data_IF_595265113654
#
_entry.id   IF_595265113654
#
_cell.length_a   1.000
_cell.length_b   1.000
_cell.length_c   1.000
_cell.angle_alpha   90.00
_cell.angle_beta   90.00
_cell.angle_gamma   90.00
#
_symmetry.space_group_name_H-M   'P 1'
#
loop_
_entity.id
_entity.type
_entity.pdbx_description
1 polymer ?
#
# COMPACT_ATOMS: atom_id res chain seq x y z
N UNK A 1 9.11 -12.57 19.24
CA UNK A 1 9.38 -11.45 18.51
C UNK A 1 8.04 -11.76 17.70
N UNK A 2 6.80 -10.97 17.34
CA UNK A 2 6.37 -10.88 16.77
C UNK A 2 6.44 -10.09 15.04
N UNK A 3 5.93 -11.41 13.86
CA UNK A 3 7.01 -11.49 13.11
C UNK A 3 6.25 -10.33 12.21
N UNK A 4 5.35 -9.99 12.08
CA UNK A 4 4.52 -9.23 11.40
C UNK A 4 3.22 -8.74 11.98
N UNK A 5 2.96 -7.26 11.14
CA UNK A 5 2.08 -5.97 11.53
C UNK A 5 1.48 -5.84 10.71
N UNK A 6 0.39 -5.30 10.96
CA UNK A 6 -0.59 -4.83 9.36
C UNK A 6 -1.04 -3.72 10.36
N UNK A 7 -0.36 -2.53 9.34
CA UNK A 7 -0.52 -0.94 9.90
C UNK A 7 -1.29 -0.62 9.13
N UNK A 8 -2.74 0.02 9.34
CA UNK A 8 -3.53 0.40 7.93
C UNK A 8 -3.16 1.87 8.04
N UNK A 9 -2.45 2.55 7.07
CA UNK A 9 -2.02 3.77 6.70
C UNK A 9 -3.23 4.66 6.48
N UNK A 10 -4.39 4.27 5.80
CA UNK A 10 -5.70 4.29 5.32
C UNK A 10 -6.23 3.60 4.87
N UNK A 11 -7.96 3.86 5.02
CA UNK A 11 -8.88 3.03 4.79
C UNK A 11 -9.62 3.45 3.76
N UNK A 12 -9.23 4.20 3.14
CA UNK A 12 -9.87 5.29 1.77
C UNK A 12 -9.72 4.08 0.68
N UNK A 13 -10.44 4.11 0.07
CA UNK A 13 -10.09 2.98 -1.78
C UNK A 13 -10.86 3.25 -2.82
N UNK A 14 -10.38 3.54 -3.65
CA UNK A 14 -10.98 4.04 -4.96
C UNK A 14 -11.69 3.03 -5.87
N UNK A 15 -11.71 1.72 -5.56
CA UNK A 15 -12.53 0.71 -5.77
C UNK A 15 -13.27 -0.16 -4.81
N UNK A 16 -14.53 -0.33 -5.25
CA UNK A 16 -15.26 -0.88 -4.86
C UNK A 16 -15.63 -2.40 -4.98
N UNK A 17 -14.89 -3.75 -4.71
CA UNK A 17 -14.67 -5.02 -4.83
C UNK A 17 -15.61 -5.58 -4.35
N UNK A 18 -16.08 -6.54 -4.90
CA UNK A 18 -17.53 -7.23 -4.49
C UNK A 18 -16.95 -8.31 -3.36
N UNK A 19 -15.77 -8.86 -4.02
CA UNK A 19 -15.19 -9.67 -2.79
C UNK A 19 -14.49 -9.18 -1.81
N UNK A 20 -14.55 -7.46 -1.79
CA UNK A 20 -13.71 -6.99 -0.36
C UNK A 20 -15.28 -6.74 0.96
N UNK A 21 -14.67 -6.98 1.88
CA UNK A 21 -15.58 -6.99 3.25
C UNK A 21 -15.98 -5.48 3.75
N UNK A 22 -14.69 -4.73 3.13
CA UNK A 22 -15.07 -3.31 3.33
C UNK A 22 -15.65 -2.79 5.11
N UNK A 23 -15.36 -1.34 5.16
CA UNK A 23 -14.89 -1.05 6.60
C UNK A 23 -16.44 -0.12 6.97
N UNK A 24 -17.41 0.11 7.75
CA UNK A 24 -18.08 0.94 8.27
C UNK A 24 -17.65 2.09 9.07
N UNK A 25 -16.42 2.07 9.22
CA UNK A 25 -15.50 2.76 10.26
C UNK A 25 -15.54 4.42 9.64
N UNK A 26 -15.56 5.25 10.32
CA UNK A 26 -14.93 6.53 9.38
C UNK A 26 -13.64 6.54 8.58
N UNK A 27 -13.77 7.42 7.53
CA UNK A 27 -12.62 7.70 6.73
C UNK A 27 -11.57 7.94 7.58
N UNK A 28 -10.45 7.71 7.29
CA UNK A 28 -9.35 8.24 7.84
C UNK A 28 -8.03 7.94 6.67
N UNK A 29 -7.04 9.16 7.51
CA UNK A 29 -5.55 8.57 6.30
C UNK A 29 -4.41 9.18 7.71
N UNK A 30 -3.73 8.30 7.84
CA UNK A 30 -2.95 8.17 8.96
C UNK A 30 -1.84 9.48 8.62
N UNK A 31 -1.67 10.37 9.67
CA UNK A 31 -0.40 11.39 9.28
C UNK A 31 0.85 10.88 9.30
N UNK A 32 1.67 11.92 9.45
CA UNK A 32 3.39 11.29 9.28
C UNK A 32 3.66 11.23 10.81
N UNK A 33 3.37 12.24 11.66
CA UNK A 33 3.36 11.96 13.25
C UNK A 33 2.67 10.83 13.62
N UNK A 34 1.89 10.39 13.10
CA UNK A 34 1.03 9.09 13.84
C UNK A 34 1.56 7.99 13.17
N UNK A 35 2.47 7.98 12.25
CA UNK A 35 2.90 6.80 11.85
C UNK A 35 4.38 6.75 12.75
N UNK A 36 4.79 8.02 12.66
CA UNK A 36 6.57 7.91 13.28
C UNK A 36 6.09 7.29 14.43
N UNK A 37 5.15 7.61 15.34
CA UNK A 37 4.53 7.48 16.82
C UNK A 37 4.42 5.84 16.76
N UNK A 38 3.65 5.45 15.69
CA UNK A 38 3.44 3.57 16.08
C UNK A 38 4.58 3.23 16.16
N UNK A 39 5.18 3.43 15.01
CA UNK A 39 6.58 2.76 14.29
C UNK A 39 7.51 2.68 15.66
N UNK A 40 7.44 3.94 16.19
CA UNK A 40 8.82 3.50 17.26
C UNK A 40 8.34 2.90 18.04
N UNK A 41 7.33 2.73 18.75
CA UNK A 41 6.93 1.74 19.65
C UNK A 41 6.81 0.61 19.20
N UNK A 42 6.87 0.06 17.74
CA UNK A 42 7.38 -1.24 16.91
C UNK A 42 8.47 -1.69 17.17
N UNK A 43 9.22 -0.63 17.10
CA UNK A 43 10.81 -1.15 16.61
C UNK A 43 11.16 -2.21 17.38
N UNK A 44 12.47 -2.79 17.04
CA UNK A 44 12.56 -4.02 17.32
C UNK A 44 11.90 -5.62 18.20
N UNK A 45 10.15 -5.04 18.08
CA UNK A 45 9.21 -6.06 17.77
C UNK A 45 8.85 -6.81 17.13
N UNK A 46 8.65 -5.90 15.83
CA UNK A 46 8.51 -6.13 14.91
C UNK A 46 9.17 -6.72 13.55
N UNK A 47 9.44 -7.48 12.77
CA UNK A 47 10.37 -7.77 11.41
C UNK A 47 9.27 -7.17 10.30
N UNK A 48 7.98 -7.53 9.92
CA UNK A 48 7.79 -7.09 8.94
C UNK A 48 6.43 -6.22 8.76
N UNK A 49 6.33 -5.10 8.28
CA UNK A 49 5.38 -3.90 8.44
C UNK A 49 4.45 -4.42 7.55
N UNK A 50 3.48 -4.31 7.44
CA UNK A 50 2.55 -4.48 6.01
C UNK A 50 1.28 -2.96 5.90
N UNK A 51 1.18 -2.71 4.95
CA UNK A 51 0.65 -1.26 5.42
C UNK A 51 -0.62 -0.96 4.94
N UNK A 52 -1.27 -1.90 4.93
CA UNK A 52 -2.97 -2.21 4.13
C UNK A 52 -3.29 -3.17 4.95
N UNK A 53 -4.87 -3.18 5.78
CA UNK A 53 -5.97 -4.05 5.99
C UNK A 53 -7.16 -3.93 5.30
N UNK A 54 -7.61 -2.56 5.31
CA UNK A 54 -8.72 -2.08 4.07
C UNK A 54 -8.05 -0.56 3.69
N UNK A 55 -8.82 -0.23 2.68
CA UNK A 55 -8.19 0.74 1.91
C UNK A 55 -7.39 0.73 0.91
N UNK A 56 -6.45 1.70 0.03
CA UNK A 56 -5.71 1.44 -1.29
C UNK A 56 -4.55 1.84 -0.72
N UNK A 57 -2.92 1.72 -0.34
CA UNK A 57 -1.91 2.38 0.24
C UNK A 57 -1.87 3.68 -0.68
N UNK A 58 -1.57 3.23 -2.28
CA UNK A 58 -1.06 3.94 -3.06
C UNK A 58 -1.69 5.35 -3.01
N UNK A 59 -3.02 5.31 -2.64
CA UNK A 59 -3.72 6.71 -2.60
C UNK A 59 -3.58 7.52 -1.56
N UNK A 60 -2.53 7.23 -0.53
CA UNK A 60 -2.06 8.24 0.88
C UNK A 60 -0.54 8.72 0.13
N UNK A 61 -0.76 10.22 0.25
CA UNK A 61 0.21 11.01 -0.08
C UNK A 61 1.95 10.66 0.18
N UNK A 62 2.07 10.28 1.81
CA UNK A 62 2.90 10.45 2.04
C UNK A 62 3.07 8.90 2.13
N UNK A 63 2.43 8.08 1.38
CA UNK A 63 3.59 6.13 0.98
C UNK A 63 4.57 6.31 1.02
N UNK A 64 5.20 6.93 0.01
CA UNK A 64 7.25 6.94 -0.21
C UNK A 64 7.75 7.42 0.92
N UNK A 65 7.69 8.07 1.70
CA UNK A 65 8.10 8.80 3.01
C UNK A 65 7.82 7.37 4.31
N UNK A 66 6.93 7.17 4.45
CA UNK A 66 6.36 6.28 5.16
C UNK A 66 7.33 4.91 4.59
N UNK A 67 7.91 4.18 3.50
CA UNK A 67 8.20 3.54 3.09
C UNK A 67 9.66 3.84 3.62
N UNK A 68 10.41 4.86 3.12
CA UNK A 68 11.68 4.90 4.01
C UNK A 68 11.84 5.06 5.02
N UNK A 69 10.52 5.53 5.88
CA UNK A 69 10.88 5.75 7.38
C UNK A 69 11.43 4.63 7.55
N UNK A 70 9.87 3.49 7.74
CA UNK A 70 9.73 2.03 8.20
C UNK A 70 11.26 1.88 7.83
N UNK A 71 12.06 1.39 6.63
CA UNK A 71 13.73 1.02 6.08
C UNK A 71 14.73 1.20 7.21
N UNK A 72 14.62 2.62 7.81
CA UNK A 72 15.26 3.14 8.37
C UNK A 72 15.16 2.87 10.03
N UNK A 73 14.00 2.59 10.02
CA UNK A 73 13.85 2.23 11.57
C UNK A 73 13.80 0.70 11.63
N UNK A 74 14.67 -0.13 10.63
CA UNK A 74 14.66 -1.48 11.17
C UNK A 74 13.50 -2.51 10.18
N UNK A 75 12.13 -1.99 10.00
CA UNK A 75 11.36 -2.77 9.36
C UNK A 75 11.75 -3.40 7.81
N UNK A 76 10.71 -4.45 7.69
CA UNK A 76 10.72 -4.81 6.13
C UNK A 76 9.34 -4.46 5.71
N UNK A 77 8.65 -3.41 4.35
CA UNK A 77 7.78 -2.86 4.47
C UNK A 77 7.78 -3.94 3.37
N UNK A 78 5.88 -4.15 3.55
CA UNK A 78 4.90 -5.06 2.17
C UNK A 78 4.06 -4.05 2.28
N UNK A 79 3.87 -3.91 1.08
CA UNK A 79 2.80 -3.22 0.68
C UNK A 79 1.66 -3.97 -0.95
N UNK A 80 0.08 -3.86 -0.03
CA UNK A 80 -0.65 -4.81 -0.95
C UNK A 80 -1.38 -3.31 -1.85
N UNK A 81 -1.55 -3.62 -3.11
CA UNK A 81 -2.14 -2.48 -3.87
C UNK A 81 -3.30 -2.95 -4.81
N UNK A 82 -4.41 -2.28 -5.40
CA UNK A 82 -5.22 -2.74 -6.59
C UNK A 82 -4.34 -2.58 -7.73
N UNK A 83 -3.38 -1.91 -8.18
CA UNK A 83 -2.78 -1.87 -8.89
C UNK A 83 -3.23 -0.55 -9.92
N UNK A 84 -3.96 -0.02 -9.72
CA UNK A 84 -4.69 0.96 -10.46
C UNK A 84 -4.12 2.18 -10.45
N UNK A 85 -3.46 2.72 -9.82
CA UNK A 85 -2.51 3.92 -9.38
C UNK A 85 -1.12 4.22 -9.91
N UNK A 86 -1.07 2.92 -10.94
CA UNK A 86 0.23 2.79 -11.11
C UNK A 86 0.98 3.68 -12.27
N UNK A 87 0.57 4.17 -12.99
CA UNK A 87 1.06 5.68 -13.84
C UNK A 87 0.98 7.34 -12.65
N UNK A 88 -0.42 6.84 -11.56
CA UNK A 88 -0.18 8.47 -11.09
C UNK A 88 1.01 8.16 -10.19
N UNK A 89 1.70 6.98 -9.43
CA UNK A 89 2.67 7.08 -8.48
C UNK A 89 3.78 6.44 -8.60
N UNK A 90 4.28 7.34 -10.06
CA UNK A 90 6.04 6.62 -10.46
C UNK A 90 6.74 7.23 -9.22
N UNK A 91 7.06 8.32 -7.94
CA UNK A 91 7.49 8.52 -6.51
C UNK A 91 7.53 7.74 -6.50
N UNK A 92 6.48 5.72 -6.47
CA UNK A 92 7.21 5.15 -5.73
C UNK A 92 8.15 4.23 -6.05
N UNK A 93 8.46 4.71 -7.41
CA UNK A 93 9.49 3.94 -8.05
C UNK A 93 11.09 4.32 -7.26
N UNK A 94 11.25 5.15 -6.22
CA UNK A 94 12.16 6.13 -5.57
C UNK A 94 12.38 5.66 -3.94
N UNK A 95 10.99 5.23 -3.55
CA UNK A 95 10.51 4.36 -2.53
C UNK A 95 10.44 2.81 -2.32
N UNK A 96 10.73 2.04 -2.84
CA UNK A 96 10.16 0.85 -3.27
C UNK A 96 10.37 -0.13 -1.87
N UNK A 97 9.11 -1.07 -1.56
CA UNK A 97 9.29 -1.72 -0.50
C UNK A 97 9.64 -3.11 -0.34
N UNK A 98 10.03 -3.92 0.47
CA UNK A 98 10.81 -5.01 0.49
C UNK A 98 9.95 -5.83 -0.85
N UNK A 99 8.57 -5.57 -0.74
CA UNK A 99 7.50 -6.54 -1.48
C UNK A 99 6.39 -5.68 -1.81
N UNK A 100 6.08 -5.77 -3.42
CA UNK A 100 4.87 -4.97 -3.79
C UNK A 100 4.12 -6.42 -4.05
N UNK A 101 2.99 -6.67 -3.53
CA UNK A 101 1.67 -7.10 -3.99
C UNK A 101 0.75 -6.60 -4.56
N UNK A 102 0.31 -7.05 -5.78
CA UNK A 102 -0.78 -6.67 -6.71
C UNK A 102 -2.19 -7.37 -6.70
N UNK A 103 -2.89 -7.06 -6.60
CA UNK A 103 -4.41 -7.82 -6.20
C UNK A 103 -5.08 -7.85 -7.48
N UNK A 104 -4.54 -8.44 -8.84
CA UNK A 104 -4.89 -8.37 -10.14
C UNK A 104 -6.70 -8.40 -10.31
N UNK A 105 -6.94 -9.43 -9.48
CA UNK A 105 -8.53 -9.09 -9.46
C UNK A 105 -9.53 -8.02 -8.86
N UNK A 106 -8.66 -7.39 -8.22
CA UNK A 106 -8.97 -5.96 -7.98
C UNK A 106 -9.71 -5.21 -9.47
N UNK A 107 -9.55 -5.39 -10.47
CA UNK A 107 -10.47 -5.01 -11.72
C UNK A 107 -11.59 -5.54 -11.77
N UNK A 108 -12.04 -6.62 -11.51
CA UNK A 108 -13.69 -6.52 -11.04
C UNK A 108 -14.08 -5.86 -10.30
N UNK A 109 -13.18 -5.33 -9.59
CA UNK A 109 -14.13 -4.21 -8.81
C UNK A 109 -14.31 -3.09 -9.50
N UNK A 110 -13.88 -2.75 -10.59
CA UNK A 110 -14.17 -1.52 -11.38
C UNK A 110 -14.21 -1.75 -12.74
N UNK A 111 -15.75 -2.24 -13.05
CA UNK A 111 -16.20 -2.07 -14.85
C UNK A 111 -15.82 -1.55 -15.52
N UNK A 112 -15.07 -0.19 -15.16
CA UNK A 112 -14.92 0.58 -16.39
C UNK A 112 -13.30 0.63 -16.79
N UNK A 113 -12.57 0.28 -16.23
CA UNK A 113 -11.06 0.08 -16.63
C UNK A 113 -11.05 -0.85 -17.72
N UNK A 114 -9.89 -0.56 -18.57
CA UNK A 114 -10.03 -1.69 -19.90
C UNK A 114 -8.68 -2.23 -19.62
N UNK A 115 -9.07 -3.79 -19.33
CA UNK A 115 -8.44 -5.03 -18.79
C UNK A 115 -6.87 -4.91 -19.50
N UNK A 116 -7.04 -4.51 -20.49
CA UNK A 116 -5.26 -4.30 -21.50
C UNK A 116 -4.58 -3.43 -21.26
N UNK A 117 -5.40 -2.27 -21.04
CA UNK A 117 -4.99 -1.23 -20.32
C UNK A 117 -4.02 -1.14 -19.34
N UNK A 118 -4.95 -1.94 -18.07
CA UNK A 118 -4.82 -2.09 -16.91
C UNK A 118 -3.39 -3.26 -16.83
N UNK A 119 -2.99 -4.14 -17.20
CA UNK A 119 -2.10 -4.86 -17.36
C UNK A 119 -0.89 -4.25 -17.34
N UNK A 120 -1.09 -3.31 -18.53
CA UNK A 120 -0.22 -3.25 -19.39
C UNK A 120 0.89 -1.70 -18.34
N UNK A 121 -0.27 -1.29 -17.71
CA UNK A 121 0.02 -0.38 -16.63
C UNK A 121 0.88 -0.61 -15.44
N UNK A 122 0.46 -1.83 -15.37
CA UNK A 122 1.06 -2.70 -13.90
C UNK A 122 2.50 -3.23 -14.11
N UNK A 123 2.47 -3.81 -15.60
CA UNK A 123 3.91 -4.56 -16.22
C UNK A 123 4.62 -3.19 -16.65
N UNK A 124 4.32 -2.35 -17.23
CA UNK A 124 5.15 -1.25 -16.94
C UNK A 124 5.75 -0.72 -15.83
N UNK A 125 5.10 -0.62 -14.71
CA UNK A 125 5.55 -0.37 -13.16
C UNK A 125 6.73 -1.42 -13.20
N UNK A 126 6.10 -2.36 -13.17
CA UNK A 126 7.05 -3.74 -12.77
C UNK A 126 8.40 -3.80 -13.25
N UNK A 127 8.86 -3.78 -14.70
CA UNK A 127 9.35 -3.34 -15.26
C UNK A 127 10.55 -2.20 -14.94
N UNK A 128 10.29 -0.90 -14.97
CA UNK A 128 10.60 0.04 -14.33
C UNK A 128 11.01 0.16 -12.66
N UNK A 129 10.51 -1.02 -12.32
CA UNK A 129 10.59 -0.93 -10.29
C UNK A 129 11.93 -2.49 -10.67
N UNK A 130 12.07 -3.01 -11.29
CA UNK A 130 12.88 -4.16 -11.67
C UNK A 130 14.47 -3.52 -11.65
#
# INVERSE_FOLDING_TARGET
>A
MITRCYLEITNVCNLNCVFCPKTTRPKHTMTMEQFDTLTTRLMGEVKFLYFHLMGEPFLHPLLPQFVLMAREKGFVPVITTNGTLMTQRADMLEALPHKLQISLHSHEGNGKVNLGQYIDEVMTFAKEAA
#
